data_IF_094187539844
#
_entry.id   IF_094187539844
#
_cell.length_a   1.000
_cell.length_b   1.000
_cell.length_c   1.000
_cell.angle_alpha   90.00
_cell.angle_beta   90.00
_cell.angle_gamma   90.00
#
_symmetry.space_group_name_H-M   'P 1'
#
loop_
_entity.id
_entity.type
_entity.pdbx_description
1 polymer ?
#
# COMPACT_ATOMS: atom_id res chain seq x y z
N UNK A 1 -19.99 -7.13 -4.63
CA UNK A 1 -18.66 -7.82 -5.31
C UNK A 1 -18.13 -6.85 -4.67
N UNK A 2 -17.33 -7.42 -3.79
CA UNK A 2 -15.78 -6.30 -2.98
C UNK A 2 -14.61 -5.87 -3.57
N UNK A 3 -14.57 -5.00 -2.99
CA UNK A 3 -12.90 -4.51 -3.16
C UNK A 3 -12.01 -5.83 -2.49
N UNK A 4 -10.56 -4.91 -3.31
CA UNK A 4 -9.49 -5.91 -2.15
C UNK A 4 -8.41 -4.92 -2.03
N UNK A 5 -7.82 -4.58 -1.54
CA UNK A 5 -6.37 -3.93 -0.86
C UNK A 5 -5.58 -4.33 -0.68
N UNK A 6 -4.18 -4.36 -1.29
CA UNK A 6 -2.79 -4.52 -1.11
C UNK A 6 -1.97 -3.44 -0.24
N UNK A 7 -1.41 -3.91 0.74
CA UNK A 7 -0.56 -3.27 1.86
C UNK A 7 0.86 -3.91 2.27
N UNK A 8 1.88 -3.07 2.11
CA UNK A 8 3.21 -3.99 2.67
C UNK A 8 3.94 -2.86 3.11
N UNK A 9 3.76 -1.67 3.57
CA UNK A 9 4.26 -0.75 4.46
C UNK A 9 3.21 -0.12 5.22
N UNK A 10 4.02 0.61 6.71
CA UNK A 10 3.07 1.46 7.35
C UNK A 10 2.05 2.30 6.86
N UNK A 11 2.99 3.35 5.57
CA UNK A 11 2.00 4.15 5.13
C UNK A 11 0.93 3.68 4.13
N UNK A 12 1.14 2.60 3.66
CA UNK A 12 -0.02 2.14 2.76
C UNK A 12 -1.13 1.36 3.63
N UNK A 13 -0.66 0.82 4.88
CA UNK A 13 -2.02 0.31 5.86
C UNK A 13 -2.74 1.91 5.83
N UNK A 14 -2.00 2.90 6.22
CA UNK A 14 -2.93 4.41 6.84
C UNK A 14 -3.87 4.42 5.79
N UNK A 15 -3.36 5.03 4.38
CA UNK A 15 -3.61 5.20 3.16
C UNK A 15 -4.71 4.22 3.02
N UNK A 16 -4.74 2.76 3.35
CA UNK A 16 -5.76 2.27 2.75
C UNK A 16 -7.23 2.53 3.75
N UNK A 17 -6.69 2.70 5.32
CA UNK A 17 -7.66 2.96 5.99
C UNK A 17 -8.48 4.54 6.32
N UNK A 18 -7.45 5.27 6.00
CA UNK A 18 -7.89 6.49 5.21
C UNK A 18 -9.15 6.72 4.17
N UNK A 19 -8.85 5.49 2.94
CA UNK A 19 -9.62 5.46 2.15
C UNK A 19 -11.04 4.68 2.77
N UNK A 20 -10.78 3.71 3.46
CA UNK A 20 -12.18 2.84 3.59
C UNK A 20 -13.09 3.42 4.77
N UNK A 21 -12.40 4.52 6.27
CA UNK A 21 -12.71 5.43 6.75
C UNK A 21 -13.66 6.56 5.88
N UNK A 22 -13.10 7.21 4.65
CA UNK A 22 -13.91 8.34 3.77
C UNK A 22 -14.72 7.68 2.87
N UNK A 23 -15.14 6.47 2.53
CA UNK A 23 -15.62 6.08 1.40
C UNK A 23 -17.43 5.28 2.23
N UNK A 24 -18.64 5.71 1.79
CA UNK A 24 -19.58 4.66 1.88
C UNK A 24 -19.26 3.45 1.08
N UNK A 25 -19.11 2.32 1.69
CA UNK A 25 -19.67 0.68 1.19
C UNK A 25 -20.35 0.12 1.64
N UNK A 26 -20.87 -0.41 0.58
CA UNK A 26 -22.33 -1.47 0.86
C UNK A 26 -21.65 -3.18 1.47
N UNK A 27 -19.79 -3.32 0.99
CA UNK A 27 -19.19 -4.57 1.17
C UNK A 27 -17.97 -4.22 2.37
N UNK A 28 -17.62 -4.99 2.96
CA UNK A 28 -16.65 -5.00 3.60
C UNK A 28 -15.38 -5.43 2.42
N UNK A 29 -13.96 -4.38 2.07
CA UNK A 29 -13.21 -5.28 1.41
C UNK A 29 -12.17 -6.09 2.09
N UNK A 30 -11.80 -7.02 1.20
CA UNK A 30 -10.81 -8.04 1.68
C UNK A 30 -9.45 -6.96 1.43
N UNK A 31 -8.29 -7.66 2.60
CA UNK A 31 -6.75 -6.93 2.56
C UNK A 31 -6.04 -8.07 2.23
N UNK A 32 -5.02 -7.59 1.31
CA UNK A 32 -3.81 -8.94 1.49
C UNK A 32 -2.72 -7.78 1.91
N UNK A 33 -2.13 -8.44 3.36
CA UNK A 33 -0.60 -7.58 3.99
C UNK A 33 -0.15 -8.42 3.41
N UNK A 34 1.18 -8.13 3.65
CA UNK A 34 2.76 -8.56 3.25
C UNK A 34 3.57 -8.02 4.86
N UNK A 35 3.75 -8.99 5.06
CA UNK A 35 5.19 -8.80 6.41
C UNK A 35 6.56 -8.74 5.99
N UNK A 36 6.38 -7.41 5.84
CA UNK A 36 7.80 -6.82 4.95
C UNK A 36 8.43 -6.00 5.92
N UNK A 37 8.33 -5.00 7.02
CA UNK A 37 8.62 -4.61 7.35
C UNK A 37 8.49 -4.69 9.42
N UNK A 38 9.38 -4.30 10.24
CA UNK A 38 9.44 -4.61 11.65
C UNK A 38 8.07 -4.05 12.35
N UNK A 39 7.82 -4.64 13.15
CA UNK A 39 6.23 -4.66 14.00
C UNK A 39 4.90 -4.92 12.81
N UNK A 40 5.38 -5.63 11.88
CA UNK A 40 4.09 -5.77 11.11
C UNK A 40 2.92 -7.14 11.59
N UNK A 41 3.70 -7.63 12.27
CA UNK A 41 2.42 -8.42 13.23
C UNK A 41 1.58 -7.64 14.07
N UNK A 42 2.27 -6.75 14.80
CA UNK A 42 1.58 -6.00 15.97
C UNK A 42 0.68 -4.92 15.69
N UNK A 43 1.15 -4.74 14.15
CA UNK A 43 -0.01 -3.72 13.20
C UNK A 43 -0.84 -4.33 12.95
N UNK A 44 -0.71 -5.37 12.23
CA UNK A 44 -2.33 -6.20 11.51
C UNK A 44 -2.95 -6.14 12.48
N UNK A 45 -2.58 -6.87 13.49
CA UNK A 45 -3.64 -7.46 15.00
C UNK A 45 -4.26 -6.34 15.34
N UNK A 46 -3.93 -4.95 15.52
CA UNK A 46 -4.83 -3.64 15.58
C UNK A 46 -5.54 -3.50 14.36
N UNK A 47 -4.96 -3.86 13.34
CA UNK A 47 -5.93 -3.53 12.01
C UNK A 47 -6.86 -4.72 11.95
N UNK A 48 -6.47 -6.02 12.56
CA UNK A 48 -7.92 -6.69 12.46
C UNK A 48 -9.14 -6.29 13.71
N UNK A 49 -8.63 -5.35 14.60
CA UNK A 49 -9.75 -5.07 15.20
C UNK A 49 -10.56 -3.92 15.38
N UNK A 50 -10.31 -3.20 13.72
CA UNK A 50 -11.13 -1.89 13.09
C UNK A 50 -12.62 -2.97 12.68
N UNK A 51 -12.46 -4.15 12.18
CA UNK A 51 -13.17 -4.58 11.70
C UNK A 51 -13.79 -4.07 10.22
N UNK A 52 -13.01 -3.38 9.52
CA UNK A 52 -12.81 -2.96 8.54
C UNK A 52 -12.50 -3.73 7.45
N UNK A 53 -12.26 -5.04 7.31
CA UNK A 53 -12.45 -5.82 6.44
C UNK A 53 -12.81 -6.99 6.66
N UNK A 54 -13.61 -7.81 5.64
CA UNK A 54 -14.33 -9.67 5.60
C UNK A 54 -12.78 -10.00 5.80
N UNK A 55 -12.39 -9.84 5.14
CA UNK A 55 -10.64 -11.31 5.34
C UNK A 55 -9.55 -10.17 5.04
N UNK A 56 -8.52 -10.94 5.89
CA UNK A 56 -7.22 -10.53 5.23
C UNK A 56 -6.35 -11.95 5.29
N UNK A 57 -5.38 -11.95 4.55
CA UNK A 57 -4.62 -12.43 3.89
C UNK A 57 -3.36 -12.31 4.22
N UNK A 58 -2.27 -12.87 5.17
CA UNK A 58 -1.14 -12.47 5.43
C UNK A 58 -0.30 -13.38 4.15
N UNK A 59 0.73 -12.35 4.01
CA UNK A 59 1.67 -12.53 2.98
C UNK A 59 3.14 -12.16 3.80
N UNK A 60 3.84 -13.98 4.20
CA UNK A 60 5.37 -13.96 4.75
C UNK A 60 5.98 -13.67 3.54
N UNK A 61 6.86 -12.67 3.64
CA UNK A 61 8.21 -12.93 2.33
C UNK A 61 9.79 -13.49 2.61
N UNK A 62 9.54 -14.04 3.96
CA UNK A 62 10.49 -15.05 4.44
C UNK A 62 10.25 -16.46 3.87
N UNK A 63 8.77 -16.25 2.81
CA UNK A 63 9.11 -18.00 2.53
C UNK A 63 9.80 -17.56 1.20
N UNK A 64 10.73 -18.91 1.25
CA UNK A 64 12.37 -19.13 0.84
C UNK A 64 12.40 -18.79 -0.86
N UNK A 65 10.93 -19.18 -1.33
CA UNK A 65 10.30 -18.74 -2.98
C UNK A 65 10.80 -17.57 -3.20
N UNK A 66 11.00 -16.36 -2.58
CA UNK A 66 11.03 -15.25 -2.96
C UNK A 66 12.37 -15.06 -3.25
N UNK A 67 13.39 -15.11 -2.15
CA UNK A 67 14.95 -15.32 -2.00
C UNK A 67 15.49 -15.71 -3.41
N UNK A 68 14.91 -16.45 -3.77
CA UNK A 68 15.45 -17.40 -5.52
C UNK A 68 14.83 -17.07 -6.59
N UNK A 69 13.98 -15.60 -6.32
CA UNK A 69 14.03 -14.70 -7.78
C UNK A 69 15.27 -13.66 -8.38
N UNK A 70 15.90 -13.80 -8.79
CA UNK A 70 17.29 -13.03 -8.73
C UNK A 70 16.57 -11.81 -9.43
N UNK A 71 17.11 -10.78 -8.74
CA UNK A 71 16.88 -9.18 -9.43
C UNK A 71 16.69 -8.76 -11.14
N UNK A 72 17.79 -10.09 -11.50
CA UNK A 72 18.43 -10.02 -13.23
C UNK A 72 17.44 -10.74 -13.91
N UNK A 73 16.72 -11.49 -13.37
CA UNK A 73 15.79 -12.42 -14.03
C UNK A 73 15.40 -11.98 -15.43
N UNK A 74 15.17 -12.73 -16.61
CA UNK A 74 14.24 -12.21 -17.76
C UNK A 74 12.83 -12.16 -17.15
N UNK A 75 11.80 -11.01 -17.58
CA UNK A 75 10.81 -10.56 -16.92
C UNK A 75 9.67 -11.58 -17.15
N UNK A 76 9.88 -12.33 -17.62
CA UNK A 76 8.84 -13.88 -17.87
C UNK A 76 8.96 -14.73 -16.61
N UNK A 77 9.72 -15.05 -15.80
CA UNK A 77 10.06 -15.69 -14.61
C UNK A 77 9.36 -15.58 -13.59
N UNK A 78 9.66 -14.05 -13.37
CA UNK A 78 8.92 -13.47 -12.30
C UNK A 78 7.22 -13.62 -12.07
N UNK A 79 6.15 -13.54 -13.62
CA UNK A 79 5.32 -14.07 -13.83
C UNK A 79 4.58 -15.24 -13.55
N UNK A 80 5.54 -16.18 -14.17
CA UNK A 80 5.28 -17.27 -13.61
C UNK A 80 5.08 -18.08 -12.36
N UNK A 81 6.06 -17.72 -11.84
CA UNK A 81 7.03 -17.72 -10.61
C UNK A 81 5.76 -17.35 -9.64
N UNK A 82 5.12 -16.05 -9.53
CA UNK A 82 3.89 -15.47 -8.66
C UNK A 82 2.92 -16.16 -9.18
N UNK A 83 2.43 -16.35 -10.26
CA UNK A 83 1.17 -17.16 -10.14
C UNK A 83 1.41 -18.99 -9.40
N UNK A 84 2.45 -19.15 -8.93
CA UNK A 84 3.63 -20.46 -8.53
C UNK A 84 2.84 -19.98 -7.00
N UNK A 85 3.45 -18.77 -6.67
CA UNK A 85 3.50 -18.27 -4.81
C UNK A 85 1.94 -18.61 -4.71
N UNK A 86 1.14 -17.26 -5.17
CA UNK A 86 -0.09 -17.21 -4.68
C UNK A 86 -0.65 -18.67 -4.84
N UNK A 87 -0.67 -19.89 -5.40
CA UNK A 87 -1.13 -21.05 -5.80
C UNK A 87 -0.52 -21.72 -4.11
N UNK A 88 0.40 -21.75 -3.97
CA UNK A 88 1.38 -22.30 -2.78
C UNK A 88 0.45 -21.62 -1.26
N UNK A 89 0.31 -20.51 -1.30
CA UNK A 89 0.36 -19.12 -0.13
C UNK A 89 -0.78 -19.12 -0.03
N UNK A 90 -1.80 -18.73 -0.95
CA UNK A 90 -3.06 -17.92 -0.60
C UNK A 90 -4.04 -19.43 -0.73
N UNK A 91 -3.65 -20.51 -1.29
CA UNK A 91 -4.67 -21.59 -1.50
C UNK A 91 -5.58 -21.25 -2.68
N UNK A 92 -5.52 -20.67 -3.88
CA UNK A 92 -6.44 -20.11 -4.08
C UNK A 92 -8.07 -20.58 -4.12
N UNK A 93 -7.99 -19.01 -3.43
CA UNK A 93 -9.83 -19.16 -3.20
C UNK A 93 -9.85 -17.14 -3.58
N UNK A 94 -9.75 -16.74 -4.26
CA UNK A 94 -10.08 -15.42 -4.55
C UNK A 94 -11.42 -15.38 -5.27
N UNK A 95 -12.41 -15.08 -5.41
CA UNK A 95 -13.03 -14.85 -5.56
C UNK A 95 -13.21 -13.45 -6.72
N UNK A 96 -13.91 -12.84 -7.96
CA UNK A 96 -13.61 -12.14 -8.60
C UNK A 96 -14.30 -10.59 -8.03
N UNK A 97 -12.91 -9.57 -7.90
CA UNK A 97 -13.22 -8.09 -7.17
C UNK A 97 -13.78 -6.73 -8.41
N UNK A 98 -14.37 -6.26 -7.61
CA UNK A 98 -14.70 -4.72 -8.81
C UNK A 98 -13.22 -4.30 -8.38
N UNK A 99 -12.68 -3.54 -7.63
CA UNK A 99 -11.62 -2.86 -7.54
C UNK A 99 -10.50 -3.31 -6.95
N UNK A 100 -9.33 -3.18 -7.58
CA UNK A 100 -8.09 -3.58 -6.69
C UNK A 100 -7.61 -2.17 -6.75
N UNK A 101 -7.17 -1.95 -5.15
CA UNK A 101 -6.20 -0.83 -4.40
C UNK A 101 -4.81 -1.49 -4.46
N UNK A 102 -3.80 -0.76 -5.05
CA UNK A 102 -2.41 -1.14 -4.41
C UNK A 102 -1.42 0.37 -4.89
N UNK A 103 -0.42 0.67 -3.94
CA UNK A 103 0.60 1.73 -4.28
C UNK A 103 1.00 1.74 -5.77
N UNK A 104 1.45 0.69 -6.22
CA UNK A 104 1.84 0.45 -7.07
C UNK A 104 2.01 -1.26 -7.54
N UNK A 105 2.52 -1.78 -8.57
CA UNK A 105 2.59 -3.51 -8.98
C UNK A 105 3.95 -3.69 -8.93
N UNK A 106 5.08 -2.67 -8.36
CA UNK A 106 6.53 -3.26 -8.73
C UNK A 106 6.32 -4.13 -7.85
N UNK A 107 6.46 -4.41 -6.63
CA UNK A 107 5.98 -5.72 -5.58
C UNK A 107 5.48 -6.42 -6.10
N UNK A 108 6.08 -7.86 -6.23
CA UNK A 108 5.74 -9.18 -7.04
C UNK A 108 4.55 -9.50 -6.78
N UNK A 109 4.15 -9.37 -5.13
CA UNK A 109 3.31 -10.05 -4.55
C UNK A 109 1.53 -9.33 -5.23
N UNK A 110 2.01 -8.06 -5.41
CA UNK A 110 0.73 -7.05 -6.05
C UNK A 110 0.70 -7.63 -7.41
N UNK A 111 1.46 -7.44 -7.89
CA UNK A 111 1.44 -8.00 -9.60
C UNK A 111 1.30 -9.51 -9.59
N UNK A 112 1.41 -10.29 -8.17
CA UNK A 112 0.69 -11.59 -8.65
C UNK A 112 -0.86 -11.53 -8.36
N UNK A 113 -1.23 -11.04 -7.65
CA UNK A 113 -2.47 -10.91 -7.58
C UNK A 113 -3.41 -10.06 -8.29
N UNK A 114 -2.76 -8.93 -8.89
CA UNK A 114 -3.21 -8.41 -10.27
C UNK A 114 -3.02 -9.42 -11.81
N UNK A 115 -2.38 -10.47 -11.69
CA UNK A 115 -2.14 -11.48 -12.57
C UNK A 115 -2.97 -12.31 -12.95
N UNK A 116 -3.66 -12.97 -11.45
CA UNK A 116 -4.35 -13.87 -11.35
C UNK A 116 -5.99 -13.44 -11.38
N UNK A 117 -6.24 -12.50 -10.52
CA UNK A 117 -7.47 -12.34 -9.87
C UNK A 117 -7.95 -11.64 -10.60
N UNK A 118 -9.33 -11.92 -11.12
CA UNK A 118 -10.36 -10.90 -12.16
C UNK A 118 -10.88 -9.75 -11.03
N UNK A 119 -9.95 -8.49 -11.73
CA UNK A 119 -10.92 -7.15 -11.47
C UNK A 119 -11.92 -6.39 -12.10
N UNK A 120 -12.30 -5.22 -11.95
CA UNK A 120 -13.07 -4.92 -13.03
C UNK A 120 -12.67 -3.30 -13.03
N UNK A 121 -12.08 -2.71 -11.92
CA UNK A 121 -10.78 -1.69 -11.92
C UNK A 121 -9.88 -1.95 -11.09
N UNK A 122 -8.59 -0.98 -11.81
CA UNK A 122 -6.94 -1.06 -10.91
C UNK A 122 -6.94 0.50 -10.32
N UNK A 123 -7.11 0.82 -9.23
CA UNK A 123 -7.26 2.42 -8.26
C UNK A 123 -5.42 2.29 -7.62
N UNK A 124 -4.92 3.25 -8.00
CA UNK A 124 -3.35 3.41 -7.34
C UNK A 124 -3.77 4.61 -6.24
N UNK A 125 -3.36 3.83 -5.22
CA UNK A 125 -3.01 5.27 -4.19
C UNK A 125 -1.50 5.60 -3.76
N UNK A 126 -1.86 6.63 -2.86
CA UNK A 126 -0.19 7.48 -3.17
C UNK A 126 0.58 6.65 -2.04
N UNK A 127 1.31 6.71 -2.27
CA UNK A 127 2.57 6.08 -1.59
C UNK A 127 4.14 7.03 -1.65
N UNK A 128 3.72 8.32 -1.37
CA UNK A 128 4.94 9.42 -1.11
C UNK A 128 5.49 9.82 -2.37
N UNK A 129 6.83 10.13 -2.21
CA UNK A 129 6.91 11.35 -3.48
C UNK A 129 6.64 10.65 -4.96
N UNK A 130 7.11 9.36 -4.85
CA UNK A 130 6.93 8.41 -6.34
C UNK A 130 5.42 8.76 -6.99
N UNK A 131 4.93 9.15 -6.55
CA UNK A 131 3.57 8.79 -6.36
C UNK A 131 2.68 10.24 -7.86
N UNK A 132 4.15 11.51 -7.25
CA UNK A 132 3.62 12.60 -7.71
C UNK A 132 4.72 13.15 -8.97
N UNK A 133 6.10 12.24 -9.12
CA UNK A 133 6.70 12.98 -10.18
C UNK A 133 7.45 11.55 -11.10
N UNK A 134 6.31 10.73 -10.87
CA UNK A 134 6.49 9.19 -12.03
C UNK A 134 5.19 9.15 -12.81
N UNK A 135 5.65 8.91 -14.54
CA UNK A 135 4.60 8.96 -15.08
C UNK A 135 3.87 6.97 -14.44
N UNK A 136 3.13 7.06 -14.16
CA UNK A 136 2.59 5.81 -13.71
C UNK A 136 2.16 4.54 -14.32
N UNK A 137 1.88 5.43 -15.41
CA UNK A 137 1.45 3.89 -16.86
C UNK A 137 2.92 3.58 -17.27
N UNK A 138 4.02 4.28 -17.45
CA UNK A 138 4.87 4.05 -18.38
C UNK A 138 6.33 3.72 -17.66
N UNK A 139 6.40 4.24 -16.05
CA UNK A 139 7.83 4.14 -15.16
C UNK A 139 7.89 3.29 -14.27
N UNK A 140 6.65 2.65 -13.65
CA UNK A 140 6.35 2.07 -12.60
C UNK A 140 6.69 0.66 -13.25
N UNK A 141 7.03 0.23 -14.27
CA UNK A 141 7.49 -0.81 -14.53
C UNK A 141 8.55 -1.01 -15.74
N UNK A 142 9.61 -1.60 -15.69
CA UNK A 142 10.57 -2.19 -17.14
C UNK A 142 9.53 -2.34 -18.03
N UNK A 143 9.85 -1.69 -19.11
CA UNK A 143 9.27 -2.32 -20.26
C UNK A 143 9.66 -3.28 -21.52
N UNK A 144 10.37 -3.91 -20.41
CA UNK A 144 10.14 -5.89 -20.81
C UNK A 144 9.41 -6.01 -19.91
N UNK A 145 8.97 -5.82 -18.59
CA UNK A 145 8.39 -6.54 -18.02
C UNK A 145 6.79 -6.28 -18.49
N UNK A 146 6.61 -4.79 -18.61
CA UNK A 146 5.27 -4.59 -19.06
C UNK A 146 4.93 -4.98 -20.58
N UNK A 147 5.86 -5.70 -21.76
CA UNK A 147 5.87 -6.36 -22.98
C UNK A 147 5.27 -8.30 -22.25
N UNK A 148 6.02 -8.59 -21.26
CA UNK A 148 5.66 -10.15 -20.79
C UNK A 148 4.14 -9.82 -20.52
N UNK A 149 4.01 -9.16 -19.61
CA UNK A 149 2.71 -9.04 -19.02
C UNK A 149 1.36 -9.09 -20.34
N UNK A 150 1.55 -8.16 -21.03
CA UNK A 150 0.87 -7.87 -22.09
C UNK A 150 0.44 -9.31 -22.89
N UNK A 151 1.80 -9.91 -23.31
CA UNK A 151 1.48 -11.01 -24.03
C UNK A 151 0.76 -12.15 -22.96
N UNK A 152 1.15 -12.42 -21.86
CA UNK A 152 0.43 -13.50 -21.17
C UNK A 152 -0.46 -13.34 -20.34
N UNK A 153 -0.95 -12.48 -20.41
CA UNK A 153 -2.45 -11.48 -20.04
C UNK A 153 -3.33 -10.65 -21.45
N UNK A 154 -3.39 -11.23 -22.04
CA UNK A 154 -3.52 -10.39 -23.50
C UNK A 154 -5.07 -9.82 -23.46
N UNK A 155 -5.78 -10.80 -22.58
CA UNK A 155 -7.74 -10.76 -22.12
C UNK A 155 -7.70 -9.67 -21.30
N UNK A 156 -6.89 -9.44 -20.60
CA UNK A 156 -7.21 -8.80 -18.76
C UNK A 156 -7.00 -7.39 -19.77
N UNK A 157 -8.06 -6.07 -19.13
CA UNK A 157 -8.40 -4.99 -19.68
C UNK A 157 -7.64 -4.55 -18.92
N UNK A 158 -7.01 -4.65 -17.93
CA UNK A 158 -6.81 -4.17 -16.69
C UNK A 158 -5.60 -3.44 -16.94
N UNK A 159 -4.71 -3.16 -17.20
CA UNK A 159 -3.01 -2.93 -17.02
C UNK A 159 -2.50 -1.16 -17.08
N UNK A 160 -3.76 -0.95 -16.95
CA UNK A 160 -3.85 0.21 -17.13
C UNK A 160 -4.56 0.73 -15.81
N UNK A 161 -4.00 1.61 -14.98
CA UNK A 161 -4.50 2.46 -13.61
C UNK A 161 -5.73 3.24 -14.45
N UNK A 162 -6.34 2.51 -14.22
CA UNK A 162 -7.99 3.58 -13.94
C UNK A 162 -7.88 4.64 -13.54
N UNK A 163 -7.35 4.56 -12.19
CA UNK A 163 -7.55 6.39 -11.03
C UNK A 163 -6.59 6.03 -10.34
N UNK A 164 -5.52 7.25 -9.74
CA UNK A 164 -5.00 7.75 -8.67
C UNK A 164 -5.92 8.56 -7.89
N UNK A 165 -5.32 8.13 -6.61
CA UNK A 165 -5.84 8.51 -5.31
C UNK A 165 -4.90 9.52 -4.53
N UNK A 166 -5.07 10.60 -4.81
CA UNK A 166 -3.33 11.77 -4.29
C UNK A 166 -3.98 12.82 -2.95
N UNK A 167 -3.36 13.05 -2.34
CA UNK A 167 -3.79 14.27 -1.11
C UNK A 167 -3.37 15.58 -2.07
N UNK A 168 -2.34 15.70 -3.09
CA UNK A 168 -2.37 17.04 -4.07
C UNK A 168 -2.34 16.23 -5.57
N UNK A 169 -4.09 16.03 -6.09
CA UNK A 169 -3.83 15.96 -7.58
C UNK A 169 -3.03 16.67 -8.07
N UNK A 170 -2.98 18.12 -8.20
CA UNK A 170 -2.46 19.18 -8.50
C UNK A 170 -0.65 18.98 -8.77
N UNK A 171 -0.12 18.14 -8.35
CA UNK A 171 1.16 18.43 -8.13
C UNK A 171 1.29 16.66 -8.84
N UNK A 172 0.33 16.24 -9.61
CA UNK A 172 0.52 14.66 -9.98
C UNK A 172 1.07 15.13 -11.63
N UNK A 173 1.94 14.17 -12.07
CA UNK A 173 2.70 14.76 -13.33
C UNK A 173 2.54 14.00 -14.52
N UNK A 174 1.63 12.92 -14.05
CA UNK A 174 1.02 11.42 -14.90
C UNK A 174 -0.07 11.84 -15.46
N UNK A 175 -0.27 11.66 -16.81
CA UNK A 175 -1.00 11.45 -17.67
C UNK A 175 -2.03 10.47 -17.74
N UNK A 176 -2.81 10.19 -16.35
CA UNK A 176 -3.45 9.90 -15.90
C UNK A 176 -4.65 10.20 -16.33
N UNK A 177 -6.21 9.37 -16.92
CA UNK A 177 -7.31 10.55 -16.98
C UNK A 177 -8.10 10.87 -16.01
N UNK A 178 -7.81 9.69 -15.05
CA UNK A 178 -8.32 10.05 -13.66
C UNK A 178 -7.75 10.15 -12.71
N UNK A 179 -6.98 11.72 -11.52
CA UNK A 179 -6.50 11.78 -10.78
C UNK A 179 -7.20 12.38 -9.75
N UNK A 180 -7.55 11.67 -9.00
CA UNK A 180 -8.92 12.52 -7.63
C UNK A 180 -8.14 12.64 -6.39
N UNK A 181 -8.98 13.50 -5.56
CA UNK A 181 -8.42 14.02 -4.26
C UNK A 181 -8.57 12.27 -3.24
N UNK A 182 -7.22 12.31 -2.73
CA UNK A 182 -7.59 11.41 -1.65
C UNK A 182 -8.40 12.40 -0.35
N UNK A 183 -9.26 11.75 0.51
CA UNK A 183 -9.33 13.01 1.83
C UNK A 183 -8.88 13.15 2.95
N UNK A 184 -8.28 14.68 3.22
CA UNK A 184 -7.43 14.60 4.14
C UNK A 184 -8.71 14.56 5.37
N UNK A 185 -7.79 13.82 6.22
CA UNK A 185 -8.10 13.45 7.64
C UNK A 185 -8.21 14.64 8.65
N UNK A 186 -9.55 14.54 8.84
CA UNK A 186 -9.99 15.42 10.00
C UNK A 186 -9.37 14.98 11.35
N UNK A 187 -8.84 15.97 11.96
CA UNK A 187 -7.81 15.38 13.22
C UNK A 187 -8.76 15.05 14.23
N UNK A 188 -10.29 15.40 14.39
CA UNK A 188 -10.89 15.71 15.62
C UNK A 188 -12.21 14.21 15.78
N UNK A 189 -12.53 13.67 14.58
CA UNK A 189 -13.33 12.31 14.93
C UNK A 189 -12.96 11.40 14.07
N UNK A 190 -12.40 11.23 13.14
CA UNK A 190 -11.96 10.38 12.14
C UNK A 190 -10.68 9.87 12.72
N UNK A 191 -10.16 10.32 13.44
CA UNK A 191 -8.56 9.63 13.51
C UNK A 191 -8.00 8.85 14.84
N UNK A 192 -9.48 8.78 15.48
CA UNK A 192 -9.09 7.76 16.46
C UNK A 192 -9.06 6.33 15.84
N UNK A 193 -9.10 5.75 15.09
CA UNK A 193 -9.04 4.37 14.40
C UNK A 193 -7.61 4.29 14.28
N UNK A 194 -6.97 5.12 13.52
CA UNK A 194 -5.56 5.27 12.43
C UNK A 194 -4.49 5.67 14.23
N UNK A 195 -5.09 6.39 15.39
CA UNK A 195 -4.77 6.55 16.08
C UNK A 195 -4.62 5.25 16.83
N UNK A 196 -5.39 4.43 17.56
CA UNK A 196 -5.46 3.05 17.90
C UNK A 196 -4.88 2.06 17.24
N UNK A 197 -4.54 2.31 16.15
CA UNK A 197 -3.75 1.15 15.11
C UNK A 197 -2.67 1.42 14.72
N UNK A 198 -1.80 2.76 14.96
CA UNK A 198 -0.65 3.32 14.79
C UNK A 198 0.07 3.30 16.20
N UNK A 199 -0.83 3.42 16.68
CA UNK A 199 -0.42 3.54 18.81
C UNK A 199 -0.19 4.82 18.53
N UNK A 200 -0.41 6.19 17.90
CA UNK A 200 -0.52 7.36 17.81
C UNK A 200 -0.46 8.20 19.45
N UNK A 201 0.15 8.40 20.01
CA UNK A 201 -0.44 9.86 21.17
C UNK A 201 -1.15 10.79 20.70
N UNK A 202 -2.20 10.74 21.57
CA UNK A 202 -2.61 12.23 21.04
C UNK A 202 -1.95 13.34 21.28
N UNK A 203 -1.47 13.80 22.28
CA UNK A 203 -0.09 14.94 22.52
C UNK A 203 0.94 15.15 21.04
N UNK A 204 1.63 13.68 21.08
CA UNK A 204 2.44 13.63 19.94
C UNK A 204 1.62 14.24 18.46
N UNK A 205 0.51 13.97 18.03
CA UNK A 205 0.13 14.70 17.46
C UNK A 205 -0.67 15.73 17.03
N UNK A 206 -1.24 16.48 18.22
CA UNK A 206 -1.28 17.37 18.54
C UNK A 206 -0.22 18.86 18.21
N UNK A 207 0.66 18.34 19.04
CA UNK A 207 1.64 19.54 18.96
C UNK A 207 3.16 19.00 17.66
N UNK A 208 3.42 17.90 17.21
CA UNK A 208 4.06 17.85 16.35
C UNK A 208 3.07 17.47 14.62
N UNK A 209 3.13 18.74 13.90
CA UNK A 209 2.59 18.44 12.97
C UNK A 209 2.93 18.15 11.72
N UNK A 210 3.95 16.67 12.22
CA UNK A 210 4.86 15.87 11.63
C UNK A 210 4.37 14.31 12.32
N UNK A 211 4.01 13.65 11.02
CA UNK A 211 3.98 11.91 11.44
C UNK A 211 4.96 11.47 11.50
N UNK A 212 5.51 10.76 12.35
CA UNK A 212 6.96 9.92 12.12
C UNK A 212 6.49 8.44 11.84
N UNK A 213 6.44 8.11 11.07
CA UNK A 213 5.50 6.56 10.84
C UNK A 213 7.01 5.76 11.27
N UNK A 214 7.63 5.39 12.85
CA UNK A 214 8.50 5.02 12.32
C UNK A 214 8.34 2.98 12.57
N UNK A 215 9.35 2.48 12.13
CA UNK A 215 8.87 0.76 11.80
C UNK A 215 9.70 0.66 13.68
N UNK A 216 8.84 0.51 14.61
CA UNK A 216 9.63 0.32 15.93
C UNK A 216 10.33 -0.74 15.83
N UNK A 217 11.91 -1.13 16.07
CA UNK A 217 12.62 -2.02 17.09
C UNK A 217 13.33 -1.26 18.10
N UNK A 218 12.69 -2.05 19.24
CA UNK A 218 13.76 -1.97 20.50
C UNK A 218 15.10 -0.50 20.91
N UNK A 219 14.71 0.16 22.20
CA UNK A 219 15.05 0.47 23.14
C UNK A 219 16.59 1.45 22.71
N UNK A 220 16.18 2.67 23.25
CA UNK A 220 17.45 3.53 24.06
C UNK A 220 18.87 3.54 23.46
N UNK A 221 18.79 5.16 22.79
CA UNK A 221 19.76 5.66 22.63
C UNK A 221 19.45 6.58 21.78
N UNK A 222 18.66 7.08 21.12
CA UNK A 222 18.37 8.22 19.87
C UNK A 222 17.48 9.14 20.24
N UNK A 223 16.42 8.93 20.90
CA UNK A 223 15.04 9.49 21.53
C UNK A 223 15.77 10.71 21.72
N UNK A 224 16.44 11.24 22.43
CA UNK A 224 17.53 12.53 22.85
C UNK A 224 17.64 12.93 21.45
N UNK A 225 18.22 12.65 20.75
CA UNK A 225 18.73 12.91 19.49
C UNK A 225 17.60 13.41 18.31
N UNK A 226 16.24 13.25 18.39
CA UNK A 226 15.48 13.21 17.73
C UNK A 226 14.54 14.47 18.44
N UNK A 227 14.44 14.63 19.59
CA UNK A 227 13.95 15.76 20.62
C UNK A 227 14.59 17.03 20.75
N UNK A 228 16.42 16.77 21.21
CA UNK A 228 17.03 17.53 20.99
C UNK A 228 17.15 18.65 19.57
N UNK A 229 16.82 17.73 18.48
CA UNK A 229 16.81 18.27 17.36
C UNK A 229 15.40 18.98 16.84
N UNK A 230 14.31 18.78 17.33
CA UNK A 230 13.25 19.08 17.26
C UNK A 230 13.64 20.56 18.35
N UNK A 231 13.75 20.55 19.27
CA UNK A 231 13.70 21.59 20.19
C UNK A 231 14.96 22.97 19.40
N UNK A 232 15.74 22.58 19.31
CA UNK A 232 16.80 23.53 18.20
C UNK A 232 15.94 24.07 17.19
N UNK A 233 15.02 23.94 16.55
CA UNK A 233 14.00 24.34 15.24
C UNK A 233 13.37 25.22 15.74
N UNK A 234 12.57 25.21 17.07
CA UNK A 234 11.86 25.49 17.65
C UNK A 234 12.39 26.54 18.52
N UNK A 235 13.95 26.79 18.58
CA UNK A 235 14.18 27.73 18.97
C UNK A 235 15.07 28.82 17.83
N UNK A 236 14.30 28.88 16.53
CA UNK A 236 15.42 29.71 15.58
C UNK A 236 14.25 30.34 14.72
N UNK A 237 12.67 30.52 15.31
CA UNK A 237 11.65 31.24 15.09
C UNK A 237 11.78 32.40 16.01
N UNK A 238 12.40 33.43 16.34
CA UNK A 238 12.25 35.06 16.90
C UNK A 238 12.46 35.79 15.65
#
# INVERSE_FOLDING_TARGET
MKDLFFGDTPYQIFNILNILMSSSRNEKPDLVFSHNFSGSHSLLERVKTTGFFERIYEIDNDDKLFRFIPKKVNAWLPIIISKLYLKKVLNFKFDSYNTFYASNLDNNVALAIYSVVDFKSFIVYEDGFGSYVINMLTDHMNKRRLRALKIFHFRKKYFYVDSVLLYKPDLCISEIESVNGLNKLDVMDDTKVLFDVFDFNKESCAYKKIFIIDTVDKQDENRDVIDNSINSLSSTSL
#
